data_IF_768222149369
#
_entry.id   IF_768222149369
#
_cell.length_a   1.000
_cell.length_b   1.000
_cell.length_c   1.000
_cell.angle_alpha   90.00
_cell.angle_beta   90.00
_cell.angle_gamma   90.00
#
_symmetry.space_group_name_H-M   'P 1'
#
loop_
_entity.id
_entity.type
_entity.pdbx_description
1 polymer ?
#
# COMPACT_ATOMS: atom_id res chain seq x y z
N UNK A 1 -22.44 33.66 -29.90
CA UNK A 1 -21.15 33.37 -29.65
C UNK A 1 -20.70 33.19 -28.07
N UNK A 2 -20.75 34.13 -27.27
CA UNK A 2 -21.11 33.55 -26.04
C UNK A 2 -21.33 32.21 -25.49
N UNK A 3 -22.45 31.55 -25.94
CA UNK A 3 -22.82 30.03 -25.55
C UNK A 3 -21.77 28.90 -25.76
N UNK A 4 -21.53 28.96 -27.34
CA UNK A 4 -20.47 28.07 -27.67
C UNK A 4 -19.18 27.79 -27.19
N UNK A 5 -18.51 29.23 -26.93
CA UNK A 5 -17.21 29.00 -25.72
C UNK A 5 -17.58 28.60 -24.39
N UNK A 6 -18.79 28.88 -23.70
CA UNK A 6 -19.03 28.09 -22.73
C UNK A 6 -19.05 26.62 -22.55
N UNK A 7 -20.04 25.59 -23.15
CA UNK A 7 -20.12 24.67 -23.73
C UNK A 7 -18.39 23.96 -24.19
N UNK A 8 -17.50 24.68 -24.82
CA UNK A 8 -15.98 24.26 -24.86
C UNK A 8 -15.21 24.64 -23.35
N UNK A 9 -15.53 25.50 -22.71
CA UNK A 9 -14.58 25.19 -21.72
C UNK A 9 -15.77 24.04 -20.40
N UNK A 10 -17.00 23.56 -20.73
CA UNK A 10 -17.13 22.42 -20.09
C UNK A 10 -16.57 21.40 -20.42
N UNK A 11 -16.22 20.84 -21.63
CA UNK A 11 -16.12 20.19 -22.42
C UNK A 11 -14.26 19.81 -22.07
N UNK A 12 -13.85 21.11 -21.93
CA UNK A 12 -12.65 21.23 -21.54
C UNK A 12 -12.05 20.60 -19.72
N UNK A 13 -12.80 21.01 -18.64
CA UNK A 13 -12.51 20.31 -17.49
C UNK A 13 -12.26 19.20 -17.38
N UNK A 14 -12.98 17.97 -18.21
CA UNK A 14 -12.12 16.70 -17.75
C UNK A 14 -11.32 16.44 -18.06
N UNK A 15 -10.25 17.36 -18.90
CA UNK A 15 -9.27 16.95 -19.78
C UNK A 15 -8.05 18.05 -18.75
N UNK A 16 -8.29 18.57 -17.89
CA UNK A 16 -7.12 19.16 -16.91
C UNK A 16 -6.61 18.10 -15.92
N UNK A 17 -5.55 17.46 -15.82
CA UNK A 17 -4.53 17.04 -14.71
C UNK A 17 -5.22 17.15 -13.36
N UNK A 18 -5.90 16.37 -12.84
CA UNK A 18 -6.02 16.13 -11.74
C UNK A 18 -4.72 15.55 -11.07
N UNK A 19 -4.16 17.10 -10.19
CA UNK A 19 -3.29 17.11 -9.08
C UNK A 19 -3.67 16.24 -7.89
N UNK A 20 -3.32 14.84 -7.48
CA UNK A 20 -3.52 14.61 -6.41
C UNK A 20 -2.77 15.20 -5.49
N UNK A 21 -2.63 16.13 -4.58
CA UNK A 21 -1.85 16.59 -3.31
C UNK A 21 -2.04 15.33 -2.13
N UNK A 22 -1.21 14.42 -2.02
CA UNK A 22 -1.28 13.62 -0.67
C UNK A 22 -0.44 14.50 0.54
N UNK A 23 -1.65 14.85 1.07
CA UNK A 23 -1.59 15.53 2.54
C UNK A 23 -1.21 14.53 3.76
N UNK A 24 -1.15 14.52 4.60
CA UNK A 24 -0.50 13.80 6.48
C UNK A 24 -1.85 13.08 6.53
N UNK A 25 -3.24 13.91 5.96
CA UNK A 25 -4.51 13.37 7.03
C UNK A 25 -4.89 12.01 6.22
N UNK A 26 -4.18 11.67 5.30
CA UNK A 26 -4.63 10.84 4.31
C UNK A 26 -3.81 9.85 4.76
N UNK A 27 -3.31 9.18 5.88
CA UNK A 27 -2.48 8.21 6.14
C UNK A 27 -3.33 7.13 6.73
N UNK A 28 -3.52 5.88 5.93
CA UNK A 28 -4.06 4.98 6.20
C UNK A 28 -3.27 3.81 7.85
N UNK A 29 -2.45 4.30 7.55
CA UNK A 29 -1.36 3.45 8.66
C UNK A 29 -0.61 4.28 9.38
N UNK A 30 -0.94 5.23 10.54
CA UNK A 30 -0.55 6.26 11.31
C UNK A 30 0.98 5.61 11.72
N UNK A 31 1.87 6.46 12.02
CA UNK A 31 3.49 6.07 12.41
C UNK A 31 3.41 4.80 13.51
N UNK A 32 2.60 4.50 14.20
CA UNK A 32 3.14 4.02 15.63
C UNK A 32 2.68 1.99 15.75
N UNK A 33 1.80 1.73 14.40
CA UNK A 33 1.64 0.45 14.43
C UNK A 33 2.09 -0.17 13.42
N UNK A 34 2.90 -1.53 14.41
CA UNK A 34 3.30 -2.48 13.22
C UNK A 34 2.67 -3.14 12.61
N UNK A 35 2.45 -3.35 11.71
CA UNK A 35 1.62 -4.41 11.37
C UNK A 35 1.91 -6.02 10.55
N UNK A 36 1.16 -6.69 11.55
CA UNK A 36 1.83 -8.08 11.81
C UNK A 36 1.25 -9.14 10.46
N UNK A 37 1.64 -10.60 10.36
CA UNK A 37 0.35 -11.56 9.86
C UNK A 37 -0.42 -11.73 10.23
N UNK A 38 -1.23 -12.15 8.41
CA UNK A 38 -3.20 -11.55 8.61
C UNK A 38 -3.50 -10.20 8.87
N UNK A 39 -2.77 -9.33 8.81
CA UNK A 39 -3.60 -7.80 8.75
C UNK A 39 -3.04 -7.21 7.52
N UNK A 40 -3.91 -6.32 7.34
CA UNK A 40 -3.89 -5.35 6.28
C UNK A 40 -4.90 -3.77 5.96
N UNK A 41 -4.85 -3.09 5.09
CA UNK A 41 -5.00 -1.70 5.42
C UNK A 41 -6.02 -2.13 3.58
N UNK A 42 -7.23 -1.17 3.68
CA UNK A 42 -7.81 -0.86 2.22
C UNK A 42 -7.35 0.87 1.92
N UNK A 43 -7.63 0.44 0.43
CA UNK A 43 -7.83 1.63 -0.16
C UNK A 43 -9.15 2.36 0.05
N UNK A 44 -9.48 3.70 0.25
CA UNK A 44 -10.66 4.23 0.83
C UNK A 44 -11.83 3.59 -0.42
N UNK A 45 -11.62 3.47 -1.52
CA UNK A 45 -12.76 2.46 -2.07
C UNK A 45 -12.97 1.34 -1.59
N UNK A 46 -11.94 0.61 -0.99
CA UNK A 46 -11.63 -0.82 -0.83
C UNK A 46 -11.36 -1.52 -2.07
N UNK A 47 -11.40 -1.43 -2.90
CA UNK A 47 -10.87 -1.82 -4.51
C UNK A 47 -9.16 -2.08 -4.36
N UNK A 48 -9.10 -1.76 -3.39
CA UNK A 48 -6.68 -2.16 -3.09
C UNK A 48 -6.90 -2.39 -1.82
N UNK A 49 -6.10 -3.73 -1.63
CA UNK A 49 -5.78 -3.78 -0.41
C UNK A 49 -4.07 -4.09 -0.06
N UNK A 50 -3.40 -4.08 0.76
CA UNK A 50 -1.73 -3.78 1.32
C UNK A 50 -2.02 -4.41 2.68
N UNK A 51 -1.03 -5.98 2.88
CA UNK A 51 -0.63 -6.65 3.79
C UNK A 51 0.36 -7.39 3.07
N UNK A 52 -0.23 -8.53 4.57
CA UNK A 52 0.48 -9.96 4.58
C UNK A 52 -0.74 -10.41 3.97
N UNK A 53 -0.78 -11.23 2.85
CA UNK A 53 -1.27 -12.21 1.78
C UNK A 53 -0.80 -13.83 1.97
N UNK A 54 -1.51 -14.52 2.58
CA UNK A 54 -0.93 -15.94 2.86
C UNK A 54 -0.59 -17.02 1.29
N UNK A 55 0.06 -17.35 1.63
CA UNK A 55 0.71 -17.70 -0.15
C UNK A 55 -0.57 -19.73 -0.08
N UNK A 56 -1.24 -19.32 1.36
CA UNK A 56 -1.85 -20.88 1.30
C UNK A 56 -3.35 -20.54 1.51
N UNK A 57 -4.56 -21.03 1.06
CA UNK A 57 -5.84 -20.65 0.88
C UNK A 57 -6.18 -20.90 2.09
N UNK A 58 -5.78 -21.38 3.10
CA UNK A 58 -6.14 -22.61 4.84
C UNK A 58 -5.55 -21.53 5.99
N UNK A 59 -6.00 -21.46 6.99
CA UNK A 59 -6.24 -20.64 7.97
C UNK A 59 -4.93 -20.91 8.93
N UNK A 60 -4.38 -22.00 8.49
CA UNK A 60 -2.70 -22.60 8.69
C UNK A 60 -1.63 -22.39 7.36
N UNK A 61 -1.68 -21.11 7.34
CA UNK A 61 -0.84 -20.38 6.28
C UNK A 61 0.51 -20.16 6.95
N UNK A 62 1.45 -21.16 6.86
CA UNK A 62 3.01 -20.96 7.24
C UNK A 62 3.83 -19.65 6.47
N UNK A 63 2.85 -18.78 5.15
CA UNK A 63 4.15 -18.42 4.60
C UNK A 63 3.21 -17.25 4.05
N UNK A 64 3.53 -15.88 4.09
CA UNK A 64 3.03 -14.58 3.47
C UNK A 64 3.69 -14.05 2.49
N UNK A 65 3.00 -13.16 1.68
CA UNK A 65 3.77 -12.14 0.87
C UNK A 65 3.10 -11.22 1.08
N UNK A 66 4.02 -9.82 1.40
CA UNK A 66 3.41 -8.27 1.76
C UNK A 66 3.43 -8.36 0.59
N UNK A 67 2.72 -7.91 0.25
CA UNK A 67 1.45 -7.82 -1.62
C UNK A 67 0.65 -6.35 -1.29
N UNK A 68 0.43 -6.20 -2.48
CA UNK A 68 -0.68 -5.13 -3.00
C UNK A 68 -2.14 -6.42 -3.77
N UNK A 69 -3.18 -6.10 -3.94
CA UNK A 69 -3.90 -7.14 -4.68
C UNK A 69 -5.01 -6.54 -4.65
N UNK A 70 -5.79 -6.93 -5.74
CA UNK A 70 -7.79 -6.73 -5.78
C UNK A 70 -8.10 -6.82 -4.84
N UNK A 71 -9.24 -6.03 -3.89
CA UNK A 71 -9.73 -6.97 -2.70
C UNK A 71 -11.07 -7.51 -2.77
N UNK A 72 -11.48 -6.96 -3.65
CA UNK A 72 -13.41 -7.40 -3.87
C UNK A 72 -13.80 -8.18 -5.06
N UNK A 73 -12.64 -8.99 -5.45
CA UNK A 73 -12.59 -9.82 -6.21
C UNK A 73 -13.13 -11.05 -5.32
N UNK A 74 -14.00 -12.16 -5.91
CA UNK A 74 -13.80 -13.05 -4.80
C UNK A 74 -12.43 -14.27 -5.15
N UNK A 75 -11.93 -13.97 -6.21
CA UNK A 75 -10.26 -14.75 -6.44
C UNK A 75 -9.20 -13.61 -6.00
N UNK A 76 -8.83 -13.32 -4.79
CA UNK A 76 -8.54 -12.45 -4.94
C UNK A 76 -6.75 -12.29 -5.41
N UNK A 77 -6.97 -11.31 -6.54
CA UNK A 77 -4.93 -11.35 -7.34
C UNK A 77 -4.23 -10.08 -7.28
N UNK A 78 -3.21 -10.72 -6.82
CA UNK A 78 -1.91 -9.87 -6.56
C UNK A 78 -1.15 -9.17 -7.47
N UNK A 79 -1.29 -7.88 -7.44
CA UNK A 79 -0.57 -7.08 -8.66
C UNK A 79 0.50 -6.19 -8.38
N UNK A 80 1.25 -6.53 -6.98
CA UNK A 80 2.54 -6.35 -6.46
C UNK A 80 2.86 -7.37 -5.43
N UNK A 81 4.34 -7.71 -5.34
CA UNK A 81 5.04 -8.01 -3.67
C UNK A 81 6.25 -7.46 -3.63
N UNK A 82 6.72 -7.83 -2.60
CA UNK A 82 7.81 -6.97 -2.00
C UNK A 82 8.38 -8.08 -1.81
N UNK A 83 8.56 -9.41 -1.19
CA UNK A 83 9.30 -10.45 -0.63
C UNK A 83 9.20 -12.09 -1.28
N UNK A 84 9.28 -11.63 -2.18
CA UNK A 84 8.62 -13.44 -3.34
C UNK A 84 9.86 -13.90 -3.29
N UNK A 85 10.95 -13.69 -3.03
CA UNK A 85 12.18 -14.51 -3.26
C UNK A 85 12.31 -15.18 -1.53
N UNK A 86 11.58 -14.70 -0.72
CA UNK A 86 11.70 -15.00 0.91
C UNK A 86 10.48 -14.54 1.14
N UNK A 87 9.56 -15.88 1.01
CA UNK A 87 8.39 -15.20 2.17
C UNK A 87 7.98 -15.05 3.57
N UNK A 88 7.26 -14.91 4.03
CA UNK A 88 7.43 -14.23 5.59
C UNK A 88 6.83 -15.44 6.51
N UNK A 89 7.06 -15.96 7.39
CA UNK A 89 6.81 -16.34 8.11
C UNK A 89 5.37 -16.09 9.04
N UNK A 90 4.85 -16.83 10.07
CA UNK A 90 3.74 -16.18 10.91
C UNK A 90 4.58 -15.70 11.67
N UNK A 91 4.04 -14.94 12.43
CA UNK A 91 4.72 -13.69 13.47
C UNK A 91 5.91 -12.49 12.96
N UNK A 92 5.42 -12.51 11.40
CA UNK A 92 6.51 -11.49 10.74
C UNK A 92 5.69 -10.35 10.85
N UNK A 93 6.59 -9.32 10.78
CA UNK A 93 6.04 -7.73 11.07
C UNK A 93 6.95 -6.82 10.17
N UNK A 94 5.88 -6.25 9.34
CA UNK A 94 6.12 -4.45 8.85
C UNK A 94 6.02 -3.59 9.60
N UNK A 95 7.15 -3.13 10.08
CA UNK A 95 7.27 -1.92 10.90
C UNK A 95 8.27 -0.77 10.43
N UNK A 96 8.72 0.07 11.62
CA UNK A 96 9.89 1.29 11.30
C UNK A 96 10.82 0.77 11.46
N UNK A 97 11.99 1.17 11.29
CA UNK A 97 13.39 0.68 11.42
C UNK A 97 14.27 1.81 12.61
N UNK A 98 14.92 1.91 13.23
CA UNK A 98 15.56 3.14 13.71
C UNK A 98 16.17 4.39 13.05
N UNK A 99 15.94 4.03 11.56
CA UNK A 99 16.36 4.94 10.68
C UNK A 99 14.92 5.61 10.20
N UNK A 100 14.12 5.44 10.10
CA UNK A 100 12.31 5.84 10.06
C UNK A 100 12.12 5.22 8.60
N UNK A 101 12.45 3.70 8.36
CA UNK A 101 12.47 3.27 7.28
C UNK A 101 12.10 2.04 7.32
N UNK A 102 10.15 1.88 5.88
CA UNK A 102 9.77 0.73 6.89
C UNK A 102 10.57 -0.65 6.47
N UNK A 103 10.39 -1.84 6.95
CA UNK A 103 11.35 -2.89 6.78
C UNK A 103 10.35 -4.05 7.34
N UNK A 104 10.41 -4.89 6.77
CA UNK A 104 9.67 -5.99 6.92
C UNK A 104 10.95 -6.96 7.26
N UNK A 105 10.47 -7.34 8.93
CA UNK A 105 10.84 -8.29 9.56
C UNK A 105 10.30 -9.52 9.81
N UNK A 106 11.03 -11.25 9.83
CA UNK A 106 10.71 -12.12 10.27
C UNK A 106 10.82 -12.19 11.83
N UNK A 107 10.00 -13.22 12.62
CA UNK A 107 9.53 -13.64 14.09
C UNK A 107 11.10 -13.53 14.94
N UNK A 108 12.06 -13.98 13.87
CA UNK A 108 13.48 -13.55 14.54
C UNK A 108 13.79 -12.44 14.73
N UNK A 109 13.61 -11.39 14.08
CA UNK A 109 14.09 -10.13 13.85
C UNK A 109 15.13 -10.09 12.52
N UNK A 110 15.30 -11.32 11.87
CA UNK A 110 15.92 -10.98 10.52
C UNK A 110 15.06 -10.22 9.31
N UNK A 111 15.96 -9.25 8.83
CA UNK A 111 15.17 -8.05 7.74
C UNK A 111 14.99 -8.89 6.48
N UNK A 112 13.65 -9.67 5.59
CA UNK A 112 13.37 -9.77 4.87
C UNK A 112 13.15 -8.86 3.48
N UNK A 113 12.97 -7.55 3.65
CA UNK A 113 12.84 -6.37 2.59
C UNK A 113 12.46 -5.36 3.40
N UNK A 114 13.29 -4.52 2.35
CA UNK A 114 13.42 -3.16 2.95
C UNK A 114 12.55 -2.02 1.78
N UNK A 115 11.80 -1.10 1.96
CA UNK A 115 11.30 0.24 1.35
C UNK A 115 12.50 1.17 0.27
N UNK A 116 12.55 0.96 -0.35
CA UNK A 116 13.37 2.14 -1.20
C UNK A 116 13.46 3.14 -0.60
N UNK A 117 14.82 4.07 -0.24
CA UNK A 117 14.81 5.44 0.35
C UNK A 117 16.14 5.86 -0.37
N UNK A 118 15.22 7.50 -0.33
CA UNK A 118 16.55 8.40 -0.89
C UNK A 118 16.86 9.33 -0.39
N UNK A 119 16.86 8.10 1.23
CA UNK A 119 17.25 9.22 2.85
C UNK A 119 16.71 9.88 3.65
N UNK A 120 15.52 9.91 2.66
CA UNK A 120 14.30 10.70 3.46
C UNK A 120 14.18 9.72 4.01
N UNK A 121 12.93 10.47 5.93
CA UNK A 121 12.91 9.57 6.84
C UNK A 121 11.00 9.12 6.09
N UNK A 122 10.57 8.16 6.00
CA UNK A 122 9.37 8.02 5.91
C UNK A 122 8.22 8.38 6.73
N UNK A 123 7.27 8.71 6.80
CA UNK A 123 5.93 9.29 7.87
C UNK A 123 5.33 8.38 8.03
N UNK A 124 4.57 7.71 6.90
CA UNK A 124 3.83 6.41 6.46
C UNK A 124 3.64 5.97 4.98
N UNK A 125 2.87 4.84 5.13
CA UNK A 125 2.00 4.29 4.18
C UNK A 125 0.88 4.82 4.15
N UNK A 126 0.67 5.30 2.81
CA UNK A 126 -0.90 4.78 1.77
C UNK A 126 -1.27 3.75 1.11
N UNK A 127 -2.71 3.36 0.76
CA UNK A 127 -2.86 2.32 -0.62
C UNK A 127 -4.22 3.52 -1.09
N UNK A 128 -3.56 3.96 -2.24
CA UNK A 128 -4.50 4.62 -3.20
C UNK A 128 -5.86 3.89 -3.74
N UNK A 129 -6.89 4.63 -4.54
CA UNK A 129 -7.72 3.97 -4.95
C UNK A 129 -7.70 3.40 -6.37
N UNK A 130 -5.97 4.17 -6.94
CA UNK A 130 -5.52 3.33 -8.31
C UNK A 130 -4.61 2.29 -8.32
N UNK A 131 -4.69 2.00 -6.84
CA UNK A 131 -3.88 0.76 -6.66
C UNK A 131 -2.44 1.08 -6.51
N UNK A 132 -1.98 2.47 -5.89
CA UNK A 132 -0.33 2.75 -5.88
C UNK A 132 -0.28 2.65 -4.51
N UNK A 133 0.83 2.09 -3.87
CA UNK A 133 1.28 2.20 -2.53
C UNK A 133 2.09 3.32 -2.50
N UNK A 134 2.04 3.89 -1.74
CA UNK A 134 3.01 5.43 -1.27
C UNK A 134 3.59 5.49 0.00
N UNK A 135 4.55 5.49 -0.06
CA UNK A 135 5.47 5.84 0.86
C UNK A 135 5.65 7.01 0.74
N UNK A 136 5.22 8.05 2.43
CA UNK A 136 5.05 9.77 2.41
C UNK A 136 6.31 9.56 3.12
N UNK A 137 6.91 10.96 3.35
CA UNK A 137 7.77 11.76 3.96
C UNK A 137 7.20 12.47 5.29
#
# INVERSE_FOLDING_TARGET
>A
MQCCFLLLILLLLPLLPTVFTYTRDNCTISLDSPLGTGSWIQSPSGEFAFGFYPLESNESANQFLLAVWFNKTKDQTIVWFANGNEPAPPGSVLKKNINSEFVLNDNQGKELWRAPSNGSKSSCVSILDNGNLVILD
#
